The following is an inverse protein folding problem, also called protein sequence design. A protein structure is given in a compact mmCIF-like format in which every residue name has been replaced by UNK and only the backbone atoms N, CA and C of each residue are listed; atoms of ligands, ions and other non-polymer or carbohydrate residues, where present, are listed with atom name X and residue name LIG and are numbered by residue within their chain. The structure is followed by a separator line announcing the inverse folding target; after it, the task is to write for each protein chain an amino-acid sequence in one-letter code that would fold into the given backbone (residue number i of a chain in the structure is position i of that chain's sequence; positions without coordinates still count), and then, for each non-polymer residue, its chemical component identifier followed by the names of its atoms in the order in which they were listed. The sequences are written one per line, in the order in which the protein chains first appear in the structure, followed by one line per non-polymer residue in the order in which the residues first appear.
data_IF_375354387997
#
_entry.id   IF_375354387997
#
_cell.length_a   1.000
_cell.length_b   1.000
_cell.length_c   1.000
_cell.angle_alpha   90.00
_cell.angle_beta   90.00
_cell.angle_gamma   90.00
#
_symmetry.space_group_name_H-M   'P 1'
#
loop_
_entity.id
_entity.type
_entity.pdbx_description
1 polymer ?
#
# COMPACT_ATOMS: atom_id res chain seq x y z
N UNK A 1 19.30 -8.25 1.45
CA UNK A 1 20.16 -6.65 0.14
C UNK A 1 21.50 -6.62 0.49
N UNK A 2 21.98 -6.32 -0.58
CA UNK A 2 23.68 -6.60 -0.48
C UNK A 2 23.81 -5.08 -0.63
N UNK A 3 25.05 -4.84 -0.25
CA UNK A 3 26.09 -3.46 0.56
C UNK A 3 26.50 -2.87 -1.15
N UNK A 4 26.85 -4.07 -2.05
CA UNK A 4 26.46 -3.24 -3.36
C UNK A 4 25.75 -2.51 -4.36
N UNK A 5 24.26 -3.06 -3.79
CA UNK A 5 23.16 -2.35 -4.23
C UNK A 5 22.97 -0.67 -3.74
N UNK A 6 23.02 -0.72 -3.27
CA UNK A 6 22.59 0.59 -2.56
C UNK A 6 24.02 1.36 -2.44
N UNK A 7 24.84 1.60 -2.94
CA UNK A 7 25.93 2.13 -3.32
C UNK A 7 25.98 2.34 -4.64
N UNK A 8 25.32 1.33 -5.85
CA UNK A 8 25.17 2.07 -6.95
C UNK A 8 24.16 2.40 -7.10
N UNK A 9 23.04 2.65 -5.96
CA UNK A 9 22.01 3.30 -6.56
C UNK A 9 22.49 5.23 -5.94
N UNK A 10 22.98 5.34 -4.80
CA UNK A 10 23.73 6.20 -4.24
C UNK A 10 24.00 7.32 -5.07
N UNK A 11 25.35 6.71 -6.29
CA UNK A 11 25.79 6.41 -7.08
C UNK A 11 25.05 7.17 -8.05
N UNK A 12 23.66 6.47 -8.99
CA UNK A 12 23.02 6.85 -9.63
C UNK A 12 21.78 8.14 -9.23
N UNK A 13 21.50 7.89 -8.02
CA UNK A 13 21.42 9.07 -8.06
C UNK A 13 22.07 10.57 -7.77
N UNK A 14 23.35 10.72 -7.11
CA UNK A 14 23.91 12.34 -7.03
C UNK A 14 24.34 12.31 -8.70
N UNK A 15 24.70 11.26 -9.59
CA UNK A 15 24.39 11.52 -10.98
C UNK A 15 23.41 12.19 -11.71
N UNK A 16 21.83 12.10 -11.12
CA UNK A 16 20.63 12.31 -11.77
C UNK A 16 21.02 13.39 -11.22
N UNK A 17 21.15 14.29 -9.75
CA UNK A 17 20.95 15.33 -9.37
C UNK A 17 21.64 16.13 -10.07
N UNK A 18 23.14 15.82 -10.84
CA UNK A 18 24.21 16.65 -11.40
C UNK A 18 23.77 17.36 -12.98
N UNK A 19 23.76 15.38 -13.66
CA UNK A 19 23.71 15.89 -14.98
C UNK A 19 21.99 16.11 -15.06
N UNK A 20 20.62 16.04 -14.72
CA UNK A 20 19.90 15.64 -14.75
C UNK A 20 19.12 14.78 -15.42
N UNK A 21 17.93 14.71 -16.13
CA UNK A 21 17.12 13.64 -16.82
C UNK A 21 17.67 13.46 -18.40
N UNK A 22 19.03 14.33 -18.44
CA UNK A 22 19.31 14.54 -19.93
C UNK A 22 20.62 13.07 -20.64
N UNK A 23 21.14 12.84 -19.07
CA UNK A 23 21.89 11.59 -19.44
C UNK A 23 21.34 10.11 -19.58
N UNK A 24 19.86 9.95 -19.41
CA UNK A 24 19.02 8.90 -19.74
C UNK A 24 18.26 8.95 -20.66
N UNK A 25 18.62 7.23 -20.99
CA UNK A 25 17.78 6.72 -22.20
C UNK A 25 16.17 6.83 -22.28
N UNK A 26 15.60 7.04 -23.30
CA UNK A 26 13.92 7.07 -23.47
C UNK A 26 13.56 6.07 -22.60
N UNK A 27 13.95 4.80 -22.61
CA UNK A 27 14.03 4.13 -21.69
C UNK A 27 13.57 4.15 -20.10
N UNK A 28 14.83 4.81 -19.58
CA UNK A 28 15.32 4.66 -17.93
C UNK A 28 13.83 5.98 -17.49
N UNK A 29 14.24 7.19 -18.57
CA UNK A 29 13.56 8.34 -18.38
C UNK A 29 11.93 7.82 -17.96
N UNK A 30 11.45 6.87 -18.52
CA UNK A 30 9.84 6.62 -18.63
C UNK A 30 9.60 5.48 -17.36
N UNK A 31 10.85 4.87 -16.99
CA UNK A 31 10.62 3.80 -15.30
C UNK A 31 10.69 5.21 -14.60
N UNK A 32 11.62 6.04 -14.53
CA UNK A 32 12.02 7.02 -13.43
C UNK A 32 10.42 7.91 -13.71
N UNK A 33 10.15 8.69 -14.69
CA UNK A 33 8.46 8.97 -15.06
C UNK A 33 7.31 7.93 -13.99
N UNK A 34 7.34 6.79 -14.70
CA UNK A 34 6.19 5.73 -14.16
C UNK A 34 7.15 5.86 -12.43
N UNK A 35 8.06 6.01 -11.55
CA UNK A 35 8.13 5.24 -10.33
C UNK A 35 8.07 7.12 -9.54
N UNK A 36 8.41 7.80 -10.43
CA UNK A 36 7.95 9.26 -9.20
C UNK A 36 6.27 9.73 -9.49
N UNK A 37 5.40 8.90 -10.31
CA UNK A 37 4.80 9.19 -10.12
C UNK A 37 3.87 8.47 -9.07
N UNK A 38 4.11 7.03 -8.81
CA UNK A 38 4.00 5.99 -7.78
C UNK A 38 4.05 6.84 -6.53
N UNK A 39 4.87 7.78 -6.39
CA UNK A 39 5.81 8.04 -4.92
C UNK A 39 4.97 9.16 -4.69
N UNK A 40 4.56 10.25 -5.83
CA UNK A 40 3.82 11.24 -5.50
C UNK A 40 2.62 10.78 -5.09
N UNK A 41 1.96 9.91 -5.44
CA UNK A 41 0.46 9.07 -5.28
C UNK A 41 0.47 8.59 -3.70
N UNK A 42 1.80 8.34 -3.48
CA UNK A 42 1.95 8.05 -1.90
C UNK A 42 1.94 8.41 -1.03
N UNK A 43 2.73 9.46 -1.43
CA UNK A 43 3.03 11.00 -0.26
C UNK A 43 1.67 11.85 -0.43
N UNK A 44 1.21 11.93 -1.15
CA UNK A 44 -0.70 13.12 -1.69
C UNK A 44 -1.67 11.89 -0.36
N UNK A 45 -1.30 10.65 -0.34
CA UNK A 45 -2.49 9.82 0.23
C UNK A 45 -1.41 10.06 1.69
N UNK A 46 -0.46 9.95 1.90
CA UNK A 46 0.12 10.32 3.68
C UNK A 46 0.46 11.70 3.74
N UNK A 47 -0.11 12.57 3.16
CA UNK A 47 -0.26 14.20 3.29
C UNK A 47 -1.81 14.42 3.64
N UNK A 48 -2.26 14.04 3.06
CA UNK A 48 -3.85 14.04 3.32
C UNK A 48 -4.33 13.58 4.44
N UNK A 49 -3.76 12.34 5.23
CA UNK A 49 -4.20 11.64 6.41
C UNK A 49 -2.98 12.59 7.78
N UNK A 50 -2.48 13.13 7.34
CA UNK A 50 -1.17 13.78 8.34
C UNK A 50 -1.76 15.47 8.30
N UNK A 51 -2.34 16.29 7.39
CA UNK A 51 -3.10 17.65 7.93
C UNK A 51 -3.69 17.74 8.64
N UNK A 52 -4.51 16.78 9.38
CA UNK A 52 -4.99 17.05 10.72
C UNK A 52 -4.07 16.68 11.85
N UNK A 53 -3.43 18.02 12.86
CA UNK A 53 -3.09 17.38 13.62
C UNK A 53 -3.79 16.56 14.53
N UNK A 54 -2.88 15.72 15.41
CA UNK A 54 -3.89 14.65 16.06
C UNK A 54 -4.20 14.87 17.59
N UNK A 55 -5.75 15.44 17.71
CA UNK A 55 -6.35 15.55 18.33
C UNK A 55 -5.88 14.99 20.07
N UNK A 56 -6.27 15.54 20.43
CA UNK A 56 -4.67 14.52 22.33
C UNK A 56 -6.06 13.09 22.58
N UNK A 57 -7.24 13.18 21.67
CA UNK A 57 -7.98 11.98 22.29
C UNK A 57 -7.40 11.09 20.94
N UNK A 58 -7.11 11.24 20.21
CA UNK A 58 -6.69 10.23 18.59
C UNK A 58 -5.17 9.88 19.41
N UNK A 59 -4.96 10.43 19.74
CA UNK A 59 -3.48 10.27 19.95
C UNK A 59 -3.52 8.99 21.25
N UNK A 60 -4.59 9.46 22.39
CA UNK A 60 -4.65 8.50 23.70
C UNK A 60 -5.35 7.54 23.30
N UNK A 61 -6.08 7.10 22.44
CA UNK A 61 -6.94 5.90 21.90
C UNK A 61 -5.68 5.02 20.74
N UNK A 62 -5.20 6.01 20.56
CA UNK A 62 -3.99 5.17 19.45
C UNK A 62 -2.86 4.35 20.44
N UNK A 63 -2.21 5.21 21.22
CA UNK A 63 -1.64 4.31 22.67
C UNK A 63 -2.44 3.23 23.58
N UNK A 64 -3.72 3.38 23.77
CA UNK A 64 -4.82 2.67 23.68
C UNK A 64 -4.95 0.99 23.37
N UNK A 65 -5.57 1.42 21.76
CA UNK A 65 -5.60 0.22 21.04
C UNK A 65 -4.13 -0.73 21.08
N UNK A 66 -2.75 0.34 20.97
CA UNK A 66 -1.71 -0.57 20.52
C UNK A 66 -1.28 -1.51 22.15
N UNK A 67 -1.55 -0.57 23.09
CA UNK A 67 -1.38 -1.33 24.99
C UNK A 67 -2.41 -2.38 24.96
N UNK A 68 -4.17 -2.44 24.35
CA UNK A 68 -4.65 -3.31 24.76
C UNK A 68 -4.52 -4.79 23.50
N UNK A 69 -3.32 -4.30 22.40
CA UNK A 69 -3.66 -5.50 21.76
C UNK A 69 -2.44 -6.15 21.48
N UNK A 70 -1.44 -6.45 22.75
CA UNK A 70 -0.34 -6.82 22.76
C UNK A 70 -0.54 -7.82 23.61
N UNK A 71 -0.06 -9.23 23.26
CA UNK A 71 0.30 -10.48 24.31
C UNK A 71 0.66 -10.36 25.65
N UNK A 72 1.95 -8.92 25.92
CA UNK A 72 2.40 -8.83 26.70
C UNK A 72 1.62 -7.99 27.73
N UNK A 73 0.78 -7.21 27.26
CA UNK A 73 -0.67 -6.83 27.95
C UNK A 73 -1.72 -7.67 28.91
N UNK A 74 -2.20 -8.35 27.80
CA UNK A 74 -2.94 -9.40 27.98
C UNK A 74 -2.45 -10.48 29.32
N UNK A 75 -0.78 -10.62 29.57
CA UNK A 75 0.01 -11.58 30.42
C UNK A 75 -0.50 -10.97 31.51
N UNK A 76 0.57 -9.48 31.92
CA UNK A 76 0.59 -8.91 32.90
C UNK A 76 -0.84 -8.16 33.63
N UNK A 77 -2.11 -7.54 32.66
CA UNK A 77 -3.30 -7.67 32.98
C UNK A 77 -4.23 -8.86 34.03
N UNK A 78 -3.76 -10.28 33.81
CA UNK A 78 -3.96 -11.19 34.11
C UNK A 78 -3.53 -11.57 35.49
N UNK A 79 -2.06 -11.40 35.26
CA UNK A 79 -1.14 -11.45 36.63
C UNK A 79 -1.51 -10.34 37.66
N UNK A 80 -2.25 -9.14 37.13
CA UNK A 80 -2.49 -7.93 38.05
C UNK A 80 -3.58 -8.20 38.42
N UNK A 81 -4.78 -9.04 38.08
CA UNK A 81 -5.72 -9.73 38.46
C UNK A 81 -5.62 -10.52 39.83
N UNK A 82 -4.76 -11.77 39.32
CA UNK A 82 -4.33 -12.94 40.30
C UNK A 82 -4.01 -12.41 41.56
N UNK A 83 -2.96 -11.46 41.12
CA UNK A 83 -2.50 -11.05 42.47
C UNK A 83 -3.07 -10.44 43.35
N UNK A 84 -4.03 -9.41 42.65
CA UNK A 84 -4.81 -8.55 43.83
C UNK A 84 -5.88 -9.78 44.07
N UNK A 85 -6.25 -11.09 43.52
CA UNK A 85 -7.34 -11.80 44.44
C UNK A 85 -6.40 -12.60 45.35
N UNK A 86 -5.21 -12.75 45.25
CA UNK A 86 -4.04 -13.89 46.29
C UNK A 86 -4.13 -12.60 47.09
N UNK A 87 -3.69 -11.57 46.90
CA UNK A 87 -3.45 -10.25 48.29
C UNK A 87 -5.13 -10.14 49.09
N UNK A 88 -5.98 -9.84 48.43
CA UNK A 88 -7.57 -9.68 48.88
C UNK A 88 -8.03 -10.83 50.14
N UNK A 89 -7.62 -12.33 49.53
CA UNK A 89 -7.86 -13.81 49.90
C UNK A 89 -7.01 -13.83 50.97
N UNK A 90 -5.54 -13.97 50.82
CA UNK A 90 -4.52 -14.55 51.45
C UNK A 90 -4.03 -13.92 52.76
N UNK A 91 -4.16 -12.39 52.26
CA UNK A 91 -3.21 -11.43 53.26
C UNK A 91 -4.31 -10.95 53.99
N UNK A 92 -5.62 -10.15 53.43
CA UNK A 92 -6.13 -9.10 53.99
C UNK A 92 -7.67 -10.08 54.46
N UNK A 93 -7.78 -11.19 54.41
CA UNK A 93 -8.95 -11.85 54.80
C UNK A 93 -8.52 -12.80 56.21
N UNK A 94 -7.51 -12.87 56.03
CA UNK A 94 -6.63 -13.45 57.51
C UNK A 94 -6.67 -12.22 58.48
N UNK A 95 -6.44 -11.08 58.58
CA UNK A 95 -6.22 -10.00 59.28
C UNK A 95 -7.15 -9.42 59.51
N UNK A 96 -8.54 -10.12 59.48
CA UNK A 96 -10.32 -9.39 60.04
C UNK A 96 -10.61 -8.37 59.10
N UNK A 97 -10.41 -7.92 58.34
CA UNK A 97 -10.61 -6.63 56.88
C UNK A 97 -10.32 -6.75 55.65
N UNK A 98 -11.32 -7.57 55.19
CA UNK A 98 -10.99 -7.72 53.89
C UNK A 98 -11.83 -6.12 52.82
N UNK A 99 -10.73 -5.91 52.32
CA UNK A 99 -11.20 -4.33 51.83
C UNK A 99 -12.17 -4.92 50.22
N UNK A 100 -11.48 -6.06 49.61
CA UNK A 100 -12.72 -6.74 48.93
C UNK A 100 -12.80 -8.47 48.76
N UNK A 101 -13.37 -8.72 49.78
CA UNK A 101 -13.75 -10.21 50.22
C UNK A 101 -14.59 -10.64 49.06
N UNK A 102 -14.26 -12.29 49.06
CA UNK A 102 -14.94 -12.95 47.84
C UNK A 102 -16.48 -12.78 48.23
N UNK A 103 -17.50 -12.11 47.19
CA UNK A 103 -17.17 -12.14 45.96
C UNK A 103 -16.79 -11.07 45.23
N UNK A 104 -15.74 -10.05 45.63
CA UNK A 104 -15.12 -9.19 44.86
C UNK A 104 -16.00 -8.22 44.10
N UNK A 105 -16.62 -7.57 44.97
CA UNK A 105 -17.41 -6.13 44.26
C UNK A 105 -16.64 -5.45 43.72
N UNK A 106 -15.75 -4.88 43.99
CA UNK A 106 -14.74 -4.01 43.72
C UNK A 106 -14.21 -4.44 42.75
N UNK A 107 -13.57 -5.33 42.62
CA UNK A 107 -12.55 -6.03 40.92
C UNK A 107 -13.74 -5.79 40.04
N UNK A 108 -14.88 -6.71 40.36
CA UNK A 108 -16.21 -6.14 39.36
C UNK A 108 -16.60 -5.30 38.94
N UNK A 109 -16.54 -4.05 39.29
CA UNK A 109 -17.65 -3.19 39.03
C UNK A 109 -16.21 -2.61 38.12
N UNK A 110 -15.23 -2.31 38.65
CA UNK A 110 -13.65 -1.90 37.50
C UNK A 110 -13.72 -2.62 36.15
N UNK A 111 -13.67 -3.69 36.50
CA UNK A 111 -13.94 -4.35 35.16
C UNK A 111 -15.07 -4.69 34.13
N UNK A 112 -15.70 -4.10 34.99
CA UNK A 112 -17.68 -3.78 34.31
C UNK A 112 -17.48 -2.72 33.41
N UNK A 113 -16.50 -1.58 34.15
CA UNK A 113 -16.17 -0.10 33.53
C UNK A 113 -15.07 -0.18 32.39
N UNK A 114 -14.18 -0.80 32.57
CA UNK A 114 -13.43 -1.18 31.71
C UNK A 114 -14.06 -1.80 30.26
N UNK A 115 -14.25 -2.86 30.56
CA UNK A 115 -15.49 -3.40 28.84
C UNK A 115 -16.20 -2.52 28.75
N UNK A 116 -17.17 -1.74 29.46
CA UNK A 116 -18.11 -0.78 29.15
C UNK A 116 -17.29 0.23 28.01
N UNK A 117 -16.08 0.56 28.26
CA UNK A 117 -15.44 2.05 27.44
C UNK A 117 -14.50 1.33 26.64
N UNK A 118 -14.64 -0.24 26.42
CA UNK A 118 -13.53 -1.17 25.19
C UNK A 118 -13.79 -0.96 23.97
N UNK A 119 -15.55 -0.99 24.14
CA UNK A 119 -16.48 -1.49 22.56
C UNK A 119 -16.53 -0.05 21.65
N UNK A 120 -16.04 1.33 22.45
CA UNK A 120 -16.30 2.14 21.50
C UNK A 120 -15.15 3.21 21.08
N UNK A 121 -13.82 2.30 22.45
CA UNK A 121 -12.55 2.72 21.74
C UNK A 121 -12.45 2.11 20.74
N UNK A 122 -12.10 0.42 20.80
CA UNK A 122 -12.58 0.05 19.65
C UNK A 122 -12.96 0.58 18.25
N UNK A 123 -14.04 0.69 18.59
CA UNK A 123 -15.08 1.43 17.25
C UNK A 123 -14.31 2.15 16.85
N UNK A 124 -14.36 3.61 17.46
CA UNK A 124 -13.55 4.67 17.32
C UNK A 124 -12.27 4.26 16.59
N UNK A 125 -11.09 3.43 16.66
CA UNK A 125 -10.41 2.48 16.17
C UNK A 125 -10.65 2.19 14.97
N UNK A 126 -11.35 1.47 14.66
CA UNK A 126 -11.94 0.91 13.68
C UNK A 126 -12.30 2.06 12.60
N UNK A 127 -13.50 2.84 13.31
CA UNK A 127 -13.90 3.46 12.10
C UNK A 127 -12.95 4.54 11.34
N UNK A 128 -11.70 4.71 12.29
CA UNK A 128 -10.20 5.63 11.67
C UNK A 128 -9.54 4.62 10.74
N UNK A 129 -9.01 3.13 11.03
CA UNK A 129 -8.77 2.24 10.38
C UNK A 129 -9.56 2.38 8.84
N UNK A 130 -10.71 2.48 8.71
CA UNK A 130 -11.93 2.13 8.01
C UNK A 130 -11.74 3.32 7.35
N UNK A 131 -11.76 4.55 7.54
CA UNK A 131 -11.60 5.57 6.72
C UNK A 131 -10.29 5.99 6.18
N UNK A 132 -9.08 5.34 6.06
CA UNK A 132 -7.88 5.33 5.61
C UNK A 132 -7.88 4.10 4.48
N UNK A 133 -8.28 3.16 5.55
CA UNK A 133 -8.50 1.90 3.40
C UNK A 133 -9.35 2.21 2.93
N UNK A 134 -10.50 2.83 2.76
CA UNK A 134 -11.45 3.96 1.86
C UNK A 134 -10.47 4.62 1.17
N UNK A 135 -10.04 5.64 1.44
CA UNK A 135 -9.13 6.48 1.06
C UNK A 135 -8.06 5.73 0.01
N UNK A 136 -7.04 4.61 0.84
CA UNK A 136 -6.74 3.78 0.21
C UNK A 136 -6.93 3.19 -1.38
N UNK A 137 -8.13 2.31 -0.84
CA UNK A 137 -8.78 2.19 -2.04
C UNK A 137 -9.40 2.72 -3.07
N UNK A 138 -9.63 3.97 -2.95
CA UNK A 138 -10.27 4.91 -3.91
C UNK A 138 -8.48 5.83 -4.90
N UNK A 139 -7.72 5.48 -4.13
CA UNK A 139 -6.37 6.06 -5.26
C UNK A 139 -6.05 4.70 -6.28
N UNK A 140 -6.00 3.41 -5.39
CA UNK A 140 -5.72 2.18 -5.90
C UNK A 140 -7.03 2.16 -7.30
N UNK A 141 -7.67 2.29 -7.24
CA UNK A 141 -9.01 2.14 -8.39
C UNK A 141 -8.61 3.92 -9.66
N UNK A 142 -8.16 4.48 -9.35
CA UNK A 142 -7.66 5.20 -10.18
C UNK A 142 -6.22 5.55 -10.37
N UNK A 143 -5.47 4.28 -10.44
CA UNK A 143 -4.29 4.10 -10.64
C UNK A 143 -4.68 3.10 -11.76
N UNK A 144 -5.60 2.03 -11.15
CA UNK A 144 -5.45 0.85 -11.64
C UNK A 144 -6.75 1.72 -13.65
N UNK A 145 -6.94 2.47 -13.66
CA UNK A 145 -8.11 3.05 -14.34
C UNK A 145 -7.04 3.75 -15.26
N UNK A 146 -6.05 4.49 -15.03
CA UNK A 146 -5.32 4.86 -15.60
C UNK A 146 -3.95 3.82 -16.66
N UNK A 147 -3.50 2.84 -15.38
CA UNK A 147 -3.32 1.90 -16.33
C UNK A 147 -3.95 0.99 -17.35
N UNK A 148 -4.92 1.17 -17.16
CA UNK A 148 -6.07 0.50 -18.36
C UNK A 148 -6.14 1.28 -19.62
N UNK A 149 -6.05 2.51 -19.19
CA UNK A 149 -6.87 3.40 -20.49
C UNK A 149 -4.76 3.25 -21.05
N UNK A 150 -4.22 3.50 -20.52
CA UNK A 150 -2.67 2.92 -21.18
C UNK A 150 -2.27 2.48 -21.45
N UNK A 151 -3.02 0.90 -21.50
CA UNK A 151 -2.93 -0.60 -22.41
C UNK A 151 -3.56 -0.48 -23.36
N UNK A 152 -4.63 0.43 -23.07
CA UNK A 152 -5.76 0.25 -24.39
C UNK A 152 -5.10 1.29 -25.97
N UNK A 153 -4.41 2.15 -25.72
CA UNK A 153 -3.48 2.81 -25.93
C UNK A 153 -2.20 2.42 -26.43
N UNK A 154 -1.90 1.60 -25.92
CA UNK A 154 -0.46 1.11 -26.05
C UNK A 154 -1.41 -0.64 -27.34
N UNK A 155 -2.72 -0.64 -27.25
CA UNK A 155 -2.56 -1.73 -28.07
C UNK A 155 -3.25 -1.23 -29.25
N UNK A 156 -3.93 0.08 -29.03
CA UNK A 156 -4.28 1.42 -30.73
C UNK A 156 -3.18 1.29 -31.55
N UNK A 157 -1.71 1.32 -30.76
CA UNK A 157 -0.71 1.61 -31.54
C UNK A 157 0.35 0.87 -32.05
N UNK A 158 0.00 -0.65 -31.43
CA UNK A 158 0.49 -1.66 -31.88
C UNK A 158 -0.38 -1.92 -32.65
N UNK A 159 -1.43 -1.89 -33.11
CA UNK A 159 -2.35 -2.48 -34.10
C UNK A 159 -2.34 -1.59 -35.23
N UNK A 160 -2.19 0.14 -35.23
CA UNK A 160 -1.87 0.98 -35.69
C UNK A 160 -0.29 0.26 -36.17
N UNK A 161 0.97 -0.15 -36.09
CA UNK A 161 1.96 -0.67 -36.50
C UNK A 161 1.62 -2.22 -37.20
N UNK A 162 0.94 -2.99 -36.67
CA UNK A 162 0.51 -4.22 -37.32
C UNK A 162 0.08 -3.66 -38.81
N UNK A 163 -0.98 -2.87 -38.69
CA UNK A 163 -1.95 -2.71 -39.86
C UNK A 163 -0.63 -2.20 -41.53
N UNK A 164 0.24 -1.49 -40.64
CA UNK A 164 0.84 -0.55 -41.28
C UNK A 164 2.05 -1.52 -42.13
N UNK A 165 2.95 -2.21 -41.26
CA UNK A 165 3.38 -3.91 -41.47
C UNK A 165 2.85 -4.16 -42.83
N UNK A 166 1.66 -5.34 -42.16
CA UNK A 166 0.60 -5.71 -43.36
C UNK A 166 0.86 -5.23 -45.01
N UNK A 167 -0.17 -3.59 -44.74
CA UNK A 167 0.12 -2.89 -45.94
C UNK A 167 1.79 -2.90 -47.01
N UNK A 168 2.77 -2.75 -45.91
CA UNK A 168 3.98 -2.85 -47.10
C UNK A 168 3.94 -3.86 -47.22
N UNK A 169 4.17 -5.20 -46.76
CA UNK A 169 4.04 -6.54 -47.18
C UNK A 169 3.15 -6.75 -48.69
N UNK A 170 2.26 -6.51 -47.81
CA UNK A 170 1.19 -6.59 -49.64
C UNK A 170 1.58 -6.09 -50.85
N UNK A 171 2.07 -4.52 -50.34
CA UNK A 171 2.64 -4.10 -51.49
C UNK A 171 4.09 -4.32 -51.75
N UNK A 172 4.65 -4.85 -51.23
CA UNK A 172 5.88 -5.08 -51.83
C UNK A 172 5.34 -7.09 -52.98
N UNK A 173 4.74 -7.63 -52.26
CA UNK A 173 4.11 -8.73 -53.06
C UNK A 173 3.65 -8.23 -53.97
N UNK A 174 2.52 -7.09 -54.42
CA UNK A 174 2.08 -6.82 -55.52
C UNK A 174 3.30 -6.36 -56.38
N UNK A 175 4.06 -5.79 -56.13
CA UNK A 175 5.03 -5.39 -57.14
C UNK A 175 6.42 -6.15 -57.25
N UNK A 176 6.15 -7.18 -56.87
CA UNK A 176 6.95 -9.03 -57.35
C UNK A 176 5.77 -9.86 -58.10
N UNK A 177 4.58 -9.77 -58.14
CA UNK A 177 3.82 -10.02 -59.01
C UNK A 177 3.87 -9.39 -60.33
N UNK A 178 3.88 -8.04 -60.22
CA UNK A 178 3.58 -7.42 -61.17
C UNK A 178 4.89 -7.81 -62.21
N UNK A 179 5.85 -7.89 -61.45
CA UNK A 179 7.67 -7.84 -62.41
C UNK A 179 7.44 -9.55 -62.85
N UNK A 180 6.75 -10.05 -62.42
CA UNK A 180 7.24 -11.87 -62.88
C UNK A 180 6.11 -11.62 -64.09
N UNK A 181 4.90 -11.23 -64.02
CA UNK A 181 4.11 -10.80 -65.10
C UNK A 181 4.77 -10.55 -65.77
N UNK A 182 5.42 -9.40 -65.93
CA UNK A 182 6.01 -8.58 -67.20
C UNK A 182 7.24 -9.02 -67.62
N UNK A 183 8.06 -9.69 -66.48
CA UNK A 183 8.99 -11.13 -67.40
C UNK A 183 8.57 -11.80 -68.20
N UNK A 184 7.21 -12.94 -67.61
CA UNK A 184 6.67 -13.88 -68.89
C UNK A 184 6.27 -12.93 -70.24
N UNK A 185 5.52 -12.16 -70.20
CA UNK A 185 5.00 -11.51 -71.16
C UNK A 185 6.45 -11.28 -72.17
N UNK A 186 7.16 -10.45 -71.95
CA UNK A 186 8.60 -10.49 -72.31
C UNK A 186 9.49 -11.74 -73.36
N UNK A 187 8.89 -12.46 -73.12
CA UNK A 187 9.68 -14.02 -73.39
C UNK A 187 8.91 -14.11 -74.59
N UNK A 188 9.55 -14.06 -75.85
CA UNK A 188 8.78 -14.29 -77.32
C UNK A 188 9.49 -16.13 -77.24
N UNK A 189 7.59 -16.40 -77.38
CA UNK A 189 7.32 -17.43 -78.11
C UNK A 189 7.98 -18.08 -79.00
N UNK A 190 9.29 -18.95 -79.22
CA UNK A 190 9.79 -19.16 -80.06
C UNK A 190 8.77 -20.43 -80.67
#
# INVERSE_FOLDING_TARGET
MSADGDEAVARLARQLLDQGLGCLSPHDRRVLAHIAGRVHARDAGAAATSRAGPDFGERLADRVARLGGSWGFIIAFTGLLVGWVVLNTVVLAGSGGGFDAYPYIFLNLILSMVAALQAPVILMSQNRQAERDRIAAGLDYEVNLRAEIEIVSLHDKLDRIRTKQLEDLIRAQTRQIAELGAARTARPRG
#
